data_IF_453595759716
#
_entry.id   IF_453595759716
#
_cell.length_a   1.000
_cell.length_b   1.000
_cell.length_c   1.000
_cell.angle_alpha   90.00
_cell.angle_beta   90.00
_cell.angle_gamma   90.00
#
_symmetry.space_group_name_H-M   'P 1'
#
loop_
_entity.id
_entity.type
_entity.pdbx_description
1 polymer ?
#
# COMPACT_ATOMS: atom_id res chain seq x y z
N UNK A 1 5.15 -9.44 19.50
CA UNK A 1 4.60 -10.54 18.14
C UNK A 1 3.36 -10.01 17.98
N UNK A 2 2.61 -10.61 16.66
CA UNK A 2 1.56 -9.96 15.82
C UNK A 2 1.46 -11.27 15.47
N UNK A 3 -0.07 -11.96 16.14
CA UNK A 3 -0.63 -12.57 15.80
C UNK A 3 -1.40 -12.47 14.69
N UNK A 4 -1.31 -12.94 13.27
CA UNK A 4 -2.83 -13.03 12.74
C UNK A 4 -3.50 -14.28 12.58
N UNK A 5 -5.07 -14.37 12.15
CA UNK A 5 -5.87 -15.18 12.21
C UNK A 5 -6.70 -15.12 11.09
N UNK A 6 -7.19 -16.23 10.39
CA UNK A 6 -8.27 -16.05 9.01
C UNK A 6 -9.80 -16.40 9.48
N UNK A 7 -10.32 -16.02 9.09
CA UNK A 7 -11.76 -16.70 9.74
C UNK A 7 -13.04 -16.10 8.67
N UNK A 8 -13.53 -16.62 7.90
CA UNK A 8 -14.84 -16.65 6.77
C UNK A 8 -16.35 -16.17 8.10
N UNK A 9 -16.30 -16.60 9.18
CA UNK A 9 -17.12 -15.50 10.55
C UNK A 9 -16.46 -15.09 11.61
N UNK A 10 -16.36 -13.77 11.82
CA UNK A 10 -15.67 -13.06 12.46
C UNK A 10 -16.09 -12.83 13.89
N UNK A 11 -17.29 -13.42 13.97
CA UNK A 11 -17.67 -13.68 15.29
C UNK A 11 -16.62 -14.82 15.97
N UNK A 12 -16.91 -15.60 15.32
CA UNK A 12 -16.40 -16.99 15.67
C UNK A 12 -14.83 -16.52 15.83
N UNK A 13 -13.86 -16.40 14.61
CA UNK A 13 -12.69 -16.43 15.06
C UNK A 13 -12.20 -15.45 15.99
N UNK A 14 -12.92 -14.40 16.60
CA UNK A 14 -12.97 -13.35 18.02
C UNK A 14 -12.93 -14.17 19.14
N UNK A 15 -13.74 -14.92 19.36
CA UNK A 15 -13.72 -16.44 20.18
C UNK A 15 -12.75 -17.15 20.50
N UNK A 16 -12.69 -17.60 19.57
CA UNK A 16 -11.43 -18.41 19.39
C UNK A 16 -10.57 -17.67 19.53
N UNK A 17 -9.60 -16.56 19.27
CA UNK A 17 -8.41 -15.91 19.24
C UNK A 17 -8.50 -15.56 20.90
N UNK A 18 -9.64 -14.95 21.56
CA UNK A 18 -9.97 -14.58 22.85
C UNK A 18 -9.45 -15.59 24.14
N UNK A 19 -10.05 -17.45 23.56
CA UNK A 19 -9.98 -18.66 24.08
C UNK A 19 -8.30 -18.84 24.10
N UNK A 20 -7.61 -18.67 22.84
CA UNK A 20 -6.43 -19.09 22.75
C UNK A 20 -5.41 -18.38 23.23
N UNK A 21 -5.42 -16.97 23.33
CA UNK A 21 -5.03 -15.85 23.65
C UNK A 21 -6.05 -14.89 24.89
N UNK A 22 -5.94 -15.33 25.97
CA UNK A 22 -6.28 -14.54 27.03
C UNK A 22 -6.31 -13.26 27.13
N UNK A 23 -5.21 -12.83 27.06
CA UNK A 23 -4.48 -11.65 27.18
C UNK A 23 -4.13 -10.77 26.61
N UNK A 24 -5.35 -10.97 25.59
CA UNK A 24 -5.48 -10.08 24.17
C UNK A 24 -5.69 -8.95 24.59
N UNK A 25 -4.85 -7.58 24.07
CA UNK A 25 -5.60 -6.53 24.43
C UNK A 25 -6.44 -5.78 22.92
N UNK A 26 -6.05 -6.04 22.26
CA UNK A 26 -6.73 -5.48 20.88
C UNK A 26 -6.94 -6.95 19.73
N UNK A 27 -8.13 -6.46 19.19
CA UNK A 27 -8.01 -7.56 17.78
C UNK A 27 -8.87 -5.89 16.27
N UNK A 28 -7.47 -6.62 15.65
CA UNK A 28 -7.74 -5.01 14.82
C UNK A 28 -8.43 -6.46 13.24
N UNK A 29 -9.89 -5.66 12.84
CA UNK A 29 -9.95 -6.13 11.71
C UNK A 29 -9.85 -5.78 10.23
N UNK A 30 -8.87 -6.38 9.60
CA UNK A 30 -8.62 -5.99 8.60
C UNK A 30 -10.32 -6.31 7.25
N UNK A 31 -10.49 -5.51 6.54
CA UNK A 31 -11.21 -5.19 5.40
C UNK A 31 -12.81 -6.03 5.72
N UNK A 32 -13.27 -4.96 7.35
CA UNK A 32 -14.26 -5.71 7.53
C UNK A 32 -15.90 -4.63 7.96
N UNK A 33 -15.84 -3.50 6.97
CA UNK A 33 -16.37 -2.74 7.62
C UNK A 33 -18.13 -2.97 6.81
N UNK A 34 -17.54 -3.90 5.83
CA UNK A 34 -18.89 -4.85 5.63
C UNK A 34 -19.65 -5.65 6.70
N UNK A 35 -19.12 -5.92 7.71
CA UNK A 35 -19.31 -7.18 8.71
C UNK A 35 -20.19 -7.01 9.78
N UNK A 36 -21.62 -6.91 9.39
CA UNK A 36 -22.43 -5.87 10.70
C UNK A 36 -22.20 -7.06 11.88
N UNK A 37 -22.30 -8.36 11.66
CA UNK A 37 -22.27 -8.86 12.75
C UNK A 37 -21.68 -8.96 13.82
N UNK A 38 -20.32 -7.80 14.20
CA UNK A 38 -19.72 -7.39 14.94
C UNK A 38 -19.83 -6.11 15.05
N UNK A 39 -19.18 -5.33 16.25
CA UNK A 39 -19.50 -3.95 16.68
C UNK A 39 -18.34 -3.22 16.76
N UNK A 40 -17.14 -3.18 16.21
CA UNK A 40 -16.17 -2.95 16.64
C UNK A 40 -16.42 -1.74 17.55
N UNK A 41 -15.35 -1.28 18.37
CA UNK A 41 -15.29 -0.12 19.27
C UNK A 41 -14.80 0.95 18.71
N UNK A 42 -13.91 1.23 17.56
CA UNK A 42 -13.59 2.04 16.68
C UNK A 42 -13.41 1.57 15.31
N UNK A 43 -14.29 2.17 14.17
CA UNK A 43 -14.14 2.05 12.50
C UNK A 43 -13.79 3.20 12.09
N UNK A 44 -12.37 2.53 11.28
CA UNK A 44 -12.08 3.34 10.58
C UNK A 44 -12.06 3.10 9.05
N UNK A 45 -12.52 3.97 8.14
CA UNK A 45 -12.55 4.07 6.64
C UNK A 45 -11.40 4.91 6.03
N UNK A 46 -11.08 4.02 5.53
CA UNK A 46 -9.42 4.44 4.24
C UNK A 46 -10.31 4.75 2.90
N UNK A 47 -10.09 6.27 2.36
CA UNK A 47 -10.39 6.92 0.97
C UNK A 47 -9.26 6.91 0.00
N UNK A 48 -9.20 6.50 -1.54
CA UNK A 48 -7.27 6.97 -1.94
C UNK A 48 -8.34 8.81 -2.22
N UNK A 49 -7.45 9.66 -2.33
CA UNK A 49 -7.12 10.63 -2.50
C UNK A 49 -7.64 11.09 -4.17
N UNK A 50 -7.38 10.26 -4.61
CA UNK A 50 -7.21 9.58 -6.57
C UNK A 50 -8.41 9.20 -6.67
N UNK A 51 -9.33 8.65 -5.77
CA UNK A 51 -10.46 8.12 -6.02
C UNK A 51 -11.85 8.98 -5.52
N UNK A 52 -12.27 9.67 -5.53
CA UNK A 52 -13.18 10.59 -4.27
C UNK A 52 -14.35 10.02 -4.41
N UNK A 53 -14.59 9.77 -3.49
CA UNK A 53 -15.85 8.75 -2.91
C UNK A 53 -17.42 9.19 -3.38
N UNK A 54 -17.39 10.44 -3.54
CA UNK A 54 -18.68 11.33 -4.16
C UNK A 54 -18.73 10.76 -5.75
N UNK A 55 -17.53 10.60 -6.28
CA UNK A 55 -17.79 10.47 -8.09
C UNK A 55 -17.80 8.95 -8.10
N UNK A 56 -17.49 8.01 -7.16
CA UNK A 56 -17.63 6.48 -7.42
C UNK A 56 -19.44 5.81 -7.35
N UNK A 57 -19.49 5.04 -8.24
CA UNK A 57 -20.92 4.51 -7.75
C UNK A 57 -20.76 2.95 -7.42
N UNK A 58 -22.07 2.85 -6.88
CA UNK A 58 -22.19 1.46 -6.07
C UNK A 58 -21.92 0.14 -7.28
N UNK A 59 -21.62 -1.15 -6.94
CA UNK A 59 -21.37 -2.38 -7.95
C UNK A 59 -22.56 -2.70 -8.61
N UNK A 60 -22.23 -2.89 -9.69
CA UNK A 60 -21.37 -2.79 -10.48
C UNK A 60 -21.51 -1.89 -11.62
N UNK A 61 -22.16 -1.00 -11.30
CA UNK A 61 -21.67 0.56 -12.23
C UNK A 61 -20.70 1.38 -11.53
N UNK A 62 -19.70 1.33 -10.81
CA UNK A 62 -18.56 1.41 -9.91
C UNK A 62 -17.87 0.58 -9.02
N UNK A 63 -17.29 1.18 -7.98
CA UNK A 63 -16.36 0.00 -7.04
C UNK A 63 -16.67 -0.06 -5.65
N UNK A 64 -17.76 0.95 -5.39
CA UNK A 64 -18.70 1.32 -4.33
C UNK A 64 -19.05 -0.33 -3.45
N UNK A 65 -18.72 -0.89 -2.50
CA UNK A 65 -19.82 -2.25 -2.12
C UNK A 65 -20.84 -1.97 -1.20
N UNK A 66 -20.58 -0.32 -0.60
CA UNK A 66 -21.75 -0.25 -0.09
C UNK A 66 -22.30 1.61 -0.10
N UNK A 67 -23.41 2.00 0.06
CA UNK A 67 -23.84 3.43 -0.14
C UNK A 67 -22.87 4.28 1.05
N UNK A 68 -22.68 5.75 0.47
CA UNK A 68 -21.65 6.68 1.27
C UNK A 68 -22.49 7.07 2.67
N UNK A 69 -24.01 6.74 2.44
CA UNK A 69 -24.59 7.10 4.06
C UNK A 69 -23.64 5.87 5.00
N UNK A 70 -23.36 4.42 3.97
CA UNK A 70 -22.91 3.92 5.59
C UNK A 70 -21.55 4.40 6.22
N UNK A 71 -20.55 5.54 5.39
CA UNK A 71 -19.71 5.93 6.19
C UNK A 71 -20.42 6.94 7.47
N UNK A 72 -21.09 6.84 7.77
CA UNK A 72 -21.92 7.59 9.15
C UNK A 72 -21.54 6.34 10.39
N UNK A 73 -21.35 5.04 9.88
CA UNK A 73 -20.77 4.02 11.09
C UNK A 73 -19.48 4.39 11.08
N UNK A 74 -18.52 4.84 11.11
CA UNK A 74 -17.04 5.40 10.95
C UNK A 74 -17.11 5.92 12.10
N UNK A 75 -15.90 6.05 12.52
CA UNK A 75 -15.60 6.77 13.68
C UNK A 75 -14.50 7.71 13.44
N UNK A 76 -13.87 7.32 12.48
CA UNK A 76 -12.84 8.07 11.18
C UNK A 76 -12.35 7.64 10.17
N UNK A 77 -12.06 8.51 9.40
CA UNK A 77 -12.11 8.67 7.84
C UNK A 77 -10.65 9.16 7.73
N UNK A 78 -10.05 8.64 6.91
CA UNK A 78 -8.59 8.39 6.59
C UNK A 78 -8.67 8.85 4.95
N UNK A 79 -7.99 10.40 4.35
CA UNK A 79 -7.89 10.17 3.11
C UNK A 79 -6.44 9.85 2.45
N UNK A 80 -6.30 8.56 1.98
CA UNK A 80 -4.89 8.37 2.10
C UNK A 80 -4.35 8.67 0.62
N UNK A 81 -3.03 8.72 0.40
CA UNK A 81 -2.26 8.94 -0.72
C UNK A 81 -2.37 10.57 -1.36
N UNK A 82 -2.85 11.47 -0.54
CA UNK A 82 -2.76 12.76 -0.34
C UNK A 82 -1.23 13.18 -1.11
N UNK A 83 -1.29 14.47 -1.95
CA UNK A 83 0.03 15.03 -2.68
C UNK A 83 0.95 15.79 -1.04
N UNK A 84 1.63 15.61 -1.29
CA UNK A 84 3.13 16.14 0.33
C UNK A 84 2.15 17.54 -0.13
N UNK A 85 2.37 18.70 -0.97
CA UNK A 85 2.10 20.04 -1.35
C UNK A 85 0.68 19.93 -1.27
N UNK A 86 -0.39 19.31 -1.18
CA UNK A 86 -1.35 19.77 -0.89
C UNK A 86 -1.61 20.49 0.13
N UNK A 87 -2.60 22.04 -0.70
CA UNK A 87 -3.08 23.42 -0.71
C UNK A 87 -4.47 22.89 0.62
N UNK A 88 -4.49 24.26 1.59
CA UNK A 88 -5.22 24.24 2.33
C UNK A 88 -6.84 24.20 1.77
N UNK A 89 -6.89 25.23 0.30
CA UNK A 89 -8.39 25.01 -0.08
C UNK A 89 -8.61 23.57 -0.34
N UNK A 90 -7.83 22.39 -0.78
CA UNK A 90 -8.14 20.82 -1.00
C UNK A 90 -8.89 20.44 -0.08
N UNK A 91 -8.09 20.79 1.38
CA UNK A 91 -8.65 20.22 2.49
C UNK A 91 -10.09 20.33 2.75
N UNK A 92 -10.58 21.39 2.61
CA UNK A 92 -11.46 22.04 2.53
C UNK A 92 -12.38 21.96 1.69
N UNK A 93 -12.50 21.40 0.45
CA UNK A 93 -13.04 20.71 -0.76
C UNK A 93 -13.48 19.33 -0.23
N UNK A 94 -12.16 18.27 0.30
CA UNK A 94 -12.60 17.05 0.36
C UNK A 94 -13.33 17.13 1.89
N UNK A 95 -13.38 17.97 2.90
CA UNK A 95 -14.02 17.48 3.80
C UNK A 95 -15.51 18.25 3.41
N UNK A 96 -15.69 18.97 2.32
CA UNK A 96 -17.13 19.35 2.33
C UNK A 96 -17.83 18.48 1.88
N UNK A 97 -16.79 17.50 0.66
CA UNK A 97 -17.52 16.28 0.03
C UNK A 97 -17.58 15.03 0.47
N UNK A 98 -17.34 14.90 1.46
CA UNK A 98 -17.69 13.75 2.60
C UNK A 98 -19.04 13.64 3.64
N UNK A 99 -19.03 14.96 3.61
CA UNK A 99 -20.22 15.21 4.10
C UNK A 99 -20.11 14.60 5.76
N UNK A 100 -19.38 14.77 6.35
CA UNK A 100 -19.07 13.87 7.77
C UNK A 100 -20.13 14.03 8.64
N UNK A 101 -20.05 13.99 9.73
CA UNK A 101 -21.00 13.96 11.12
C UNK A 101 -19.58 14.48 11.76
N UNK A 102 -20.52 15.46 13.15
CA UNK A 102 -19.47 15.81 14.07
C UNK A 102 -18.55 15.12 14.94
N UNK A 103 -19.27 13.76 15.41
CA UNK A 103 -18.54 12.92 15.68
C UNK A 103 -17.54 12.09 15.25
N UNK A 104 -17.29 12.45 14.09
CA UNK A 104 -15.82 11.92 13.13
C UNK A 104 -15.04 12.41 13.07
N UNK A 105 -13.93 11.94 12.92
CA UNK A 105 -12.71 12.10 12.78
C UNK A 105 -12.19 12.11 11.62
N UNK A 106 -11.59 13.50 10.53
CA UNK A 106 -11.22 13.10 9.21
C UNK A 106 -9.14 13.57 9.75
N UNK A 107 -8.91 12.54 8.79
CA UNK A 107 -7.05 12.56 8.29
C UNK A 107 -7.06 12.58 7.49
N UNK A 108 -5.69 13.08 6.84
CA UNK A 108 -5.22 12.71 5.53
C UNK A 108 -3.71 12.34 5.83
N UNK A 109 -3.47 11.17 4.59
CA UNK A 109 -2.16 10.92 4.52
C UNK A 109 -1.58 10.98 3.72
N UNK A 110 -0.16 11.17 3.52
CA UNK A 110 1.03 11.08 2.00
C UNK A 110 1.70 9.87 2.58
N UNK A 111 2.11 9.41 1.04
CA UNK A 111 3.16 8.02 1.18
C UNK A 111 4.64 9.33 1.01
N UNK A 112 5.32 8.44 2.04
CA UNK A 112 6.69 8.38 2.48
C UNK A 112 7.28 7.57 1.69
N UNK A 113 8.28 7.60 1.15
CA UNK A 113 9.03 6.69 0.84
C UNK A 113 10.72 6.18 1.61
N UNK A 114 11.03 5.48 2.71
CA UNK A 114 11.99 5.03 3.53
C UNK A 114 13.25 4.86 2.89
N UNK A 115 13.81 4.77 4.04
CA UNK A 115 15.48 3.80 3.31
C UNK A 115 14.95 2.53 2.23
N UNK A 116 16.05 2.18 1.43
CA UNK A 116 16.26 1.19 0.85
C UNK A 116 16.66 0.05 1.43
N UNK A 117 16.04 -1.35 1.70
CA UNK A 117 16.50 -2.23 2.46
C UNK A 117 16.43 -3.32 1.52
N UNK A 118 17.73 -4.47 1.88
CA UNK A 118 18.35 -5.50 0.91
C UNK A 118 16.77 -6.41 0.95
N UNK A 119 17.19 -6.93 -0.49
CA UNK A 119 15.63 -7.89 -0.46
C UNK A 119 16.38 -9.21 0.20
N UNK A 120 17.18 -9.70 -0.30
CA UNK A 120 18.11 -10.65 0.36
C UNK A 120 18.65 -10.22 1.38
N UNK A 121 18.67 -10.85 2.91
CA UNK A 121 19.24 -10.21 3.95
C UNK A 121 20.78 -10.59 3.61
N UNK A 122 21.09 -11.60 3.12
CA UNK A 122 22.94 -12.20 3.25
C UNK A 122 23.92 -11.49 2.06
N UNK A 123 22.83 -10.08 1.67
CA UNK A 123 23.79 -9.17 0.73
C UNK A 123 24.28 -8.31 1.88
N UNK A 124 25.22 -8.10 2.04
CA UNK A 124 25.73 -7.07 2.79
C UNK A 124 25.70 -5.88 2.57
N UNK A 125 24.95 -4.95 2.01
CA UNK A 125 24.41 -4.03 1.93
C UNK A 125 23.38 -3.67 2.64
N UNK A 126 24.32 -2.56 3.27
CA UNK A 126 23.00 -2.31 5.02
C UNK A 126 21.81 -0.91 4.39
N UNK A 127 21.58 -0.63 5.07
CA UNK A 127 19.82 0.69 4.98
C UNK A 127 20.74 1.65 4.00
N UNK A 128 20.54 2.29 2.41
CA UNK A 128 20.52 3.04 2.09
C UNK A 128 19.55 3.76 1.63
N UNK A 129 19.77 5.53 1.49
CA UNK A 129 18.75 6.07 1.45
C UNK A 129 18.96 6.38 -0.67
N UNK A 130 17.42 6.39 -0.98
CA UNK A 130 17.87 6.47 -2.57
C UNK A 130 18.42 7.76 -3.40
N UNK A 131 18.90 8.78 -2.17
CA UNK A 131 19.57 10.28 -2.76
C UNK A 131 20.89 9.64 -2.56
N UNK A 132 21.59 8.90 -1.76
CA UNK A 132 22.83 8.30 -1.63
C UNK A 132 23.16 7.48 -2.91
N UNK A 133 22.33 7.17 -3.80
CA UNK A 133 22.64 6.38 -5.03
C UNK A 133 23.41 7.24 -5.98
N UNK A 134 24.41 7.31 -6.49
CA UNK A 134 24.75 8.12 -7.31
C UNK A 134 24.41 8.30 -8.75
N UNK A 135 24.02 9.25 -9.19
CA UNK A 135 23.46 9.47 -10.97
C UNK A 135 24.13 8.73 -12.02
N UNK A 136 25.59 8.39 -11.80
CA UNK A 136 26.24 7.67 -12.96
C UNK A 136 25.93 6.09 -12.57
N UNK A 137 25.49 5.25 -11.62
CA UNK A 137 24.96 4.02 -11.18
C UNK A 137 23.60 3.79 -12.51
N UNK A 138 23.27 2.55 -12.65
CA UNK A 138 22.34 1.90 -13.49
C UNK A 138 21.37 1.72 -12.11
N UNK A 139 20.16 2.18 -12.73
CA UNK A 139 18.89 1.99 -12.14
C UNK A 139 18.07 1.59 -12.66
N UNK A 140 17.37 0.24 -12.22
CA UNK A 140 16.26 -0.52 -12.98
C UNK A 140 15.36 -0.42 -11.14
N UNK A 141 14.24 -0.71 -12.14
CA UNK A 141 12.52 -0.99 -11.52
C UNK A 141 11.76 -1.91 -11.95
N UNK A 142 11.41 -2.82 -10.88
CA UNK A 142 10.63 -4.75 -10.94
C UNK A 142 9.73 -4.30 -9.98
N UNK A 143 8.10 -3.88 -10.71
CA UNK A 143 7.33 -4.04 -9.34
C UNK A 143 5.88 -4.58 -10.71
N UNK A 144 5.11 -5.51 -9.50
CA UNK A 144 3.91 -5.79 -9.84
C UNK A 144 2.60 -4.97 -9.08
N UNK A 145 2.57 -4.43 -8.54
CA UNK A 145 1.46 -3.45 -8.07
C UNK A 145 0.96 -2.44 -9.08
N UNK A 146 -0.70 -2.35 -8.49
CA UNK A 146 -1.86 -1.71 -9.20
C UNK A 146 -1.24 -0.19 -9.72
N UNK A 147 -0.98 0.57 -8.97
CA UNK A 147 -0.54 1.61 -9.27
C UNK A 147 1.26 1.87 -9.02
N UNK A 148 1.93 2.43 -9.85
CA UNK A 148 3.62 2.06 -9.77
C UNK A 148 3.64 3.68 -10.14
N UNK A 149 2.57 4.17 -10.88
CA UNK A 149 3.20 5.75 -11.10
C UNK A 149 3.66 6.53 -10.10
N UNK A 150 3.34 6.68 -8.39
CA UNK A 150 3.67 7.63 -7.75
C UNK A 150 5.54 7.37 -7.30
N UNK A 151 5.45 5.65 -7.20
CA UNK A 151 6.67 5.50 -6.66
C UNK A 151 7.98 5.84 -8.11
N UNK A 152 7.28 5.96 -9.13
CA UNK A 152 8.20 5.91 -10.63
C UNK A 152 8.07 7.79 -10.37
N UNK A 153 7.37 8.07 -10.10
CA UNK A 153 7.67 9.80 -10.01
C UNK A 153 8.75 9.82 -9.02
N UNK A 154 8.36 9.43 -7.66
CA UNK A 154 9.22 9.93 -6.43
C UNK A 154 10.94 9.01 -6.76
N UNK A 155 11.09 8.23 -7.77
CA UNK A 155 12.43 8.01 -8.19
C UNK A 155 12.83 8.64 -9.00
N UNK A 156 12.20 8.82 -10.16
CA UNK A 156 12.65 9.92 -11.25
C UNK A 156 13.30 11.17 -10.69
N UNK A 157 12.45 11.80 -9.75
CA UNK A 157 12.84 12.98 -8.85
C UNK A 157 14.40 13.03 -8.61
N UNK A 158 14.75 11.77 -8.35
CA UNK A 158 16.55 11.84 -7.84
C UNK A 158 17.43 11.29 -9.04
N UNK A 159 16.64 10.30 -9.76
CA UNK A 159 17.40 9.34 -10.62
C UNK A 159 16.51 9.65 -12.23
N UNK A 160 17.48 9.12 -13.17
CA UNK A 160 16.99 8.58 -14.40
C UNK A 160 16.86 7.00 -14.27
N UNK A 161 15.64 6.88 -14.81
CA UNK A 161 15.38 5.41 -14.54
C UNK A 161 15.56 5.02 -15.81
N UNK A 162 16.75 4.53 -16.45
CA UNK A 162 17.10 3.50 -17.47
C UNK A 162 16.12 2.45 -18.03
N UNK A 163 15.60 1.71 -17.07
CA UNK A 163 14.83 0.04 -17.27
C UNK A 163 13.46 0.10 -16.45
N UNK A 164 12.44 -0.49 -16.52
CA UNK A 164 11.17 -0.05 -15.85
C UNK A 164 10.61 -1.90 -16.58
N UNK A 165 10.64 -2.40 -15.28
CA UNK A 165 9.65 -3.79 -15.33
C UNK A 165 8.46 -3.94 -15.09
N UNK A 166 7.60 -3.52 -15.40
CA UNK A 166 6.09 -3.24 -15.09
C UNK A 166 4.82 -4.77 -14.88
N UNK A 167 5.34 -5.23 -14.47
CA UNK A 167 3.89 -6.88 -13.68
C UNK A 167 2.60 -5.82 -13.73
N UNK A 168 1.26 -6.87 -13.77
CA UNK A 168 -0.06 -6.75 -13.29
C UNK A 168 0.38 -6.96 -12.26
N UNK A 169 -0.80 -6.30 -11.55
CA UNK A 169 -1.01 -6.21 -10.34
C UNK A 169 -1.14 -7.82 -9.67
N UNK A 170 -0.44 -7.88 -8.17
CA UNK A 170 -0.49 -9.01 -7.84
C UNK A 170 0.02 -10.16 -9.04
N UNK A 171 1.22 -9.80 -9.35
CA UNK A 171 1.56 -10.68 -10.41
C UNK A 171 2.64 -12.14 -9.28
N UNK A 172 2.64 -12.87 -9.44
CA UNK A 172 3.71 -13.82 -9.15
C UNK A 172 4.77 -14.21 -10.27
N UNK A 173 5.76 -13.97 -9.72
CA UNK A 173 7.21 -13.96 -10.71
C UNK A 173 7.43 -15.53 -11.02
N UNK A 174 7.68 -15.64 -11.89
CA UNK A 174 8.15 -17.08 -12.57
C UNK A 174 10.20 -17.20 -12.56
N UNK A 175 10.38 -18.66 -12.85
CA UNK A 175 11.61 -18.58 -13.35
C UNK A 175 12.13 -17.68 -14.25
N UNK A 176 11.19 -17.88 -15.38
CA UNK A 176 11.20 -17.14 -16.58
C UNK A 176 11.64 -15.79 -16.33
N UNK A 177 10.60 -14.83 -15.50
CA UNK A 177 10.98 -13.26 -15.26
C UNK A 177 12.00 -13.14 -14.95
N UNK A 178 12.18 -14.02 -13.46
CA UNK A 178 14.27 -13.96 -13.25
C UNK A 178 14.94 -13.71 -13.91
N UNK A 179 14.67 -14.52 -14.99
CA UNK A 179 16.07 -15.00 -15.93
C UNK A 179 15.74 -13.09 -16.96
N UNK A 180 14.65 -12.60 -17.43
CA UNK A 180 14.28 -11.53 -18.21
C UNK A 180 14.93 -10.32 -16.87
N UNK A 181 14.59 -10.05 -16.25
CA UNK A 181 14.80 -9.23 -14.85
C UNK A 181 16.82 -9.00 -14.93
N UNK A 182 17.16 -10.80 -14.63
CA UNK A 182 18.89 -10.68 -14.48
C UNK A 182 19.76 -10.08 -15.85
N UNK A 183 18.80 -10.67 -17.23
CA UNK A 183 19.48 -10.48 -18.52
C UNK A 183 19.73 -8.57 -18.79
N UNK A 184 18.42 -8.41 -18.32
CA UNK A 184 18.48 -6.72 -18.18
C UNK A 184 19.30 -6.02 -17.33
N UNK A 185 19.07 -6.64 -16.47
CA UNK A 185 19.81 -6.04 -15.13
C UNK A 185 21.10 -5.80 -15.93
N UNK A 186 21.60 -6.74 -16.33
CA UNK A 186 23.16 -7.42 -16.45
C UNK A 186 23.60 -6.20 -17.72
N UNK A 187 22.24 -5.71 -18.81
CA UNK A 187 22.55 -5.23 -19.83
C UNK A 187 22.65 -3.43 -19.13
N UNK A 188 22.00 -3.18 -17.85
CA UNK A 188 22.26 -1.60 -17.72
C UNK A 188 23.56 -1.17 -17.34
N UNK A 189 23.74 -0.11 -17.84
CA UNK A 189 25.06 0.29 -17.60
C UNK A 189 24.79 1.42 -16.59
N UNK A 190 26.33 1.49 -16.17
CA UNK A 190 26.45 2.16 -15.03
C UNK A 190 27.72 1.57 -13.78
N UNK A 191 28.14 2.17 -12.95
CA UNK A 191 28.93 2.55 -12.20
C UNK A 191 29.20 0.87 -11.33
N UNK A 192 27.46 1.17 -10.08
CA UNK A 192 27.19 0.63 -9.78
C UNK A 192 26.27 0.16 -10.37
N UNK A 193 25.16 -0.81 -10.10
CA UNK A 193 23.58 -1.20 -10.58
C UNK A 193 22.86 -1.29 -9.78
N UNK A 194 21.89 -0.84 -10.01
CA UNK A 194 20.93 -1.61 -8.39
C UNK A 194 19.08 -2.02 -9.13
N UNK A 195 18.30 -2.43 -8.28
CA UNK A 195 17.38 -3.19 -8.70
C UNK A 195 16.34 -2.33 -7.57
N UNK A 196 15.37 -1.94 -7.83
CA UNK A 196 14.77 -1.12 -6.30
C UNK A 196 13.23 -2.03 -6.96
N UNK A 197 12.30 -2.86 -5.93
CA UNK A 197 11.26 -3.17 -6.10
C UNK A 197 10.45 -2.54 -5.04
N UNK A 198 9.00 -2.76 -4.76
CA UNK A 198 8.12 -2.58 -3.47
C UNK A 198 8.92 -3.78 -2.39
N UNK A 199 8.24 -3.66 -1.05
CA UNK A 199 8.12 -4.83 -0.15
C UNK A 199 7.15 -6.02 -0.36
N UNK A 200 6.03 -5.62 -0.86
CA UNK A 200 5.37 -6.43 -1.33
C UNK A 200 5.30 -7.57 -2.56
N UNK A 201 6.04 -6.63 -3.70
CA UNK A 201 6.91 -7.33 -4.48
C UNK A 201 7.71 -8.38 -4.16
N UNK A 202 9.01 -7.83 -3.41
CA UNK A 202 10.48 -8.61 -2.66
C UNK A 202 10.08 -9.84 -1.84
N UNK A 203 8.59 -9.53 -1.36
CA UNK A 203 8.25 -11.10 -0.44
C UNK A 203 8.01 -12.10 -1.93
N UNK A 204 7.13 -11.52 -2.96
CA UNK A 204 7.15 -12.62 -3.71
C UNK A 204 8.11 -13.35 -4.44
N UNK A 205 9.24 -12.35 -4.80
CA UNK A 205 10.38 -12.35 -5.47
C UNK A 205 11.33 -13.11 -4.71
N UNK A 206 11.26 -13.42 -3.28
CA UNK A 206 11.55 -14.28 -2.33
C UNK A 206 11.25 -15.72 -2.37
N UNK A 207 9.99 -16.07 -2.63
CA UNK A 207 9.18 -17.46 -2.82
C UNK A 207 9.41 -18.25 -4.33
N UNK A 208 10.14 -17.09 -4.84
CA UNK A 208 10.82 -17.91 -6.55
C UNK A 208 11.45 -18.88 -5.93
N UNK A 209 11.20 -20.46 -6.29
CA UNK A 209 11.98 -21.36 -6.39
C UNK A 209 13.43 -21.23 -7.35
#
# INVERSE_FOLDING_TARGET
NITVAVDANRRRGIKQLKKQIPDIDVILLDDAFQHRYVTPLSSIVLTDYNRALHLDKLLPAGRLRESRHELSRANMVIVTKCPIDMKPIEYNIISRWLHLFPYQNLYFSTLSYGHLQAVFPDTAIGEISLKDISKKDGLMVVTGIANPAPMLQYISHFHDLREKLLYPDHHNFTSNDLNDITTRFLALKGEKKYIITTEKDAARLRSVP
#
